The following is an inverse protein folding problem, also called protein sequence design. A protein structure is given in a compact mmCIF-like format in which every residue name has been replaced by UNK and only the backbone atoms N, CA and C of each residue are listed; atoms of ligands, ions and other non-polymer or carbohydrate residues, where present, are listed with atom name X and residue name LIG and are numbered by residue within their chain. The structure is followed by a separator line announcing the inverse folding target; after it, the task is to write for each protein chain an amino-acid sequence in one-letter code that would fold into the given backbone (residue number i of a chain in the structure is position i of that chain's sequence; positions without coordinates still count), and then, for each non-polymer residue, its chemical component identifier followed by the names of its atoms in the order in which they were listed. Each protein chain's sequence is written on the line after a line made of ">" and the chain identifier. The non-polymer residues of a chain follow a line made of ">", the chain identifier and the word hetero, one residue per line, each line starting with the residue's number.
data_IF_478184906789
#
_entry.id   IF_478184906789
#
_cell.length_a   1.000
_cell.length_b   1.000
_cell.length_c   1.000
_cell.angle_alpha   90.00
_cell.angle_beta   90.00
_cell.angle_gamma   90.00
#
_symmetry.space_group_name_H-M   'P 1'
#
loop_
_entity.id
_entity.type
_entity.pdbx_description
1 polymer ?
#
# COMPACT_ATOMS: atom_id res chain seq x y z
N UNK A 1 7.17 -27.21 24.67
CA UNK A 1 7.65 -26.64 23.14
C UNK A 1 6.50 -25.81 23.32
N UNK A 2 6.31 -24.47 23.39
CA UNK A 2 5.38 -23.69 22.82
C UNK A 2 5.48 -23.63 21.37
N UNK A 3 3.99 -24.41 20.38
CA UNK A 3 3.70 -24.34 19.46
C UNK A 3 2.73 -22.75 18.94
N UNK A 4 3.48 -21.60 18.77
CA UNK A 4 2.69 -20.79 18.33
C UNK A 4 3.67 -20.02 17.39
N UNK A 5 2.71 -19.39 16.33
CA UNK A 5 2.60 -18.51 15.47
C UNK A 5 2.33 -17.17 15.56
N UNK A 6 3.43 -16.27 15.22
CA UNK A 6 3.62 -14.36 15.51
C UNK A 6 3.35 -13.45 13.70
N UNK A 7 2.64 -13.77 12.66
CA UNK A 7 3.08 -13.91 11.63
C UNK A 7 1.88 -12.94 10.92
N UNK A 8 2.24 -12.15 10.28
CA UNK A 8 1.12 -10.88 9.90
C UNK A 8 1.47 -10.37 8.82
N UNK A 9 0.76 -10.96 7.31
CA UNK A 9 0.65 -10.79 6.32
C UNK A 9 0.28 -9.49 5.62
N UNK A 10 0.53 -8.36 4.90
CA UNK A 10 -0.22 -7.39 4.26
C UNK A 10 0.06 -7.10 3.07
N UNK A 11 -0.75 -6.96 2.44
CA UNK A 11 -1.58 -6.39 0.80
C UNK A 11 -2.10 -4.95 1.04
N UNK A 12 -1.27 -3.72 0.74
CA UNK A 12 -1.84 -2.50 0.45
C UNK A 12 -0.72 -1.45 0.05
N UNK A 13 -1.51 0.01 0.09
CA UNK A 13 -0.93 0.75 -0.25
C UNK A 13 -0.76 1.63 0.66
N UNK A 14 0.58 2.60 0.22
CA UNK A 14 0.53 3.87 0.99
C UNK A 14 0.28 4.85 1.33
N UNK A 15 -0.33 5.43 2.45
CA UNK A 15 -1.31 6.48 2.73
C UNK A 15 -0.11 7.68 2.79
N UNK A 16 0.80 7.33 3.02
CA UNK A 16 1.69 8.50 2.86
C UNK A 16 3.58 8.31 2.74
N UNK A 17 4.39 8.85 2.48
CA UNK A 17 5.45 8.86 2.24
C UNK A 17 6.31 8.24 3.33
N UNK A 18 7.04 7.11 3.29
CA UNK A 18 7.65 6.27 4.26
C UNK A 18 8.82 7.48 5.69
N UNK A 19 8.47 7.42 6.27
CA UNK A 19 8.98 8.41 7.54
C UNK A 19 10.28 7.32 8.05
N UNK A 20 11.59 8.07 7.76
CA UNK A 20 12.91 7.24 8.35
C UNK A 20 12.77 8.13 9.52
N UNK A 21 13.36 7.75 10.76
CA UNK A 21 13.96 7.64 11.57
C UNK A 21 15.57 7.18 12.08
N UNK A 22 16.39 7.59 12.97
CA UNK A 22 17.19 7.15 13.83
C UNK A 22 17.31 7.12 14.94
N UNK A 23 17.23 5.62 15.53
CA UNK A 23 18.32 5.01 16.48
C UNK A 23 19.04 5.92 17.00
N UNK A 24 19.20 5.98 18.70
CA UNK A 24 20.54 6.63 19.41
C UNK A 24 21.77 6.34 18.41
N UNK A 25 21.73 5.07 18.25
CA UNK A 25 22.96 3.87 17.61
C UNK A 25 22.67 4.62 16.13
N UNK A 26 22.37 5.46 15.43
CA UNK A 26 22.49 5.91 14.08
C UNK A 26 21.43 4.88 13.10
N UNK A 27 20.67 3.79 13.80
CA UNK A 27 20.46 2.82 12.63
C UNK A 27 19.05 3.63 12.33
N UNK A 28 18.86 2.90 11.19
CA UNK A 28 17.53 4.05 10.10
C UNK A 28 16.29 2.69 10.87
N UNK A 29 15.31 3.31 11.01
CA UNK A 29 13.80 2.97 11.08
C UNK A 29 12.58 3.56 9.97
N UNK A 30 12.36 2.32 9.87
CA UNK A 30 10.69 3.19 9.00
C UNK A 30 9.93 2.67 9.30
N UNK A 31 9.10 3.53 9.49
CA UNK A 31 7.43 3.75 9.81
C UNK A 31 6.65 4.07 8.34
N UNK A 32 5.64 2.73 8.05
CA UNK A 32 4.87 2.86 7.16
C UNK A 32 3.42 2.92 7.30
N UNK A 33 2.85 3.70 7.22
CA UNK A 33 1.19 3.79 7.10
C UNK A 33 0.43 3.16 5.59
N UNK A 34 -0.14 2.01 5.99
CA UNK A 34 -0.59 0.91 4.76
C UNK A 34 -2.06 0.77 5.14
N UNK A 35 -2.49 1.51 4.05
CA UNK A 35 -3.88 0.81 3.54
C UNK A 35 -4.24 -0.74 3.34
N UNK A 36 -5.45 -1.24 3.70
CA UNK A 36 -6.09 -2.62 2.84
C UNK A 36 -7.45 -1.92 3.20
N UNK A 37 -7.74 -2.19 1.24
CA UNK A 37 -9.26 -1.86 1.32
C UNK A 37 -10.24 -2.96 1.53
N UNK A 38 -11.33 -3.42 1.62
CA UNK A 38 -12.39 -4.42 1.35
C UNK A 38 -13.67 -3.56 0.70
N UNK A 39 -13.87 -4.48 -0.21
CA UNK A 39 -15.14 -3.71 -1.32
C UNK A 39 -16.10 -4.89 -1.17
N UNK A 40 -17.47 -4.59 -1.07
CA UNK A 40 -18.57 -5.89 -1.31
C UNK A 40 -19.71 -5.00 -1.28
N UNK A 41 -20.75 -5.79 -1.69
CA UNK A 41 -21.97 -5.33 -2.04
C UNK A 41 -23.20 -5.93 -0.97
N UNK A 42 -23.63 -5.11 -0.76
CA UNK A 42 -24.77 -4.82 0.16
C UNK A 42 -25.87 -5.75 -0.50
N UNK A 43 -26.05 -7.32 0.50
CA UNK A 43 -27.09 -7.79 0.15
C UNK A 43 -28.91 -7.25 0.03
N UNK A 44 -29.30 -6.06 0.94
CA UNK A 44 -30.50 -5.77 1.08
C UNK A 44 -30.59 -4.39 0.15
N UNK A 45 -29.64 -3.46 0.02
CA UNK A 45 -29.40 -2.26 -0.92
C UNK A 45 -28.49 -2.52 -1.77
N UNK A 46 -28.16 -3.43 -2.55
CA UNK A 46 -27.14 -3.71 -3.40
C UNK A 46 -26.73 -2.55 -3.79
N UNK A 47 -25.52 -1.78 -2.72
CA UNK A 47 -25.32 -0.71 -2.65
C UNK A 47 -23.92 -1.38 -2.82
N UNK A 48 -22.63 -0.99 -3.41
CA UNK A 48 -21.51 -1.21 -3.17
C UNK A 48 -20.39 -0.49 -2.00
N UNK A 49 -20.38 -1.28 -1.14
CA UNK A 49 -19.63 -1.10 0.12
C UNK A 49 -17.89 -1.04 0.32
N UNK A 50 -17.44 0.42 0.75
CA UNK A 50 -15.80 0.10 1.12
C UNK A 50 -15.48 0.21 2.75
N UNK A 51 -14.95 -0.58 3.15
CA UNK A 51 -14.04 -0.30 4.31
C UNK A 51 -12.68 -0.52 4.35
N UNK A 52 -11.39 0.45 4.29
CA UNK A 52 -10.42 0.68 4.76
C UNK A 52 -9.61 0.63 6.08
N UNK A 53 -9.09 -0.09 6.17
CA UNK A 53 -7.96 -0.52 7.45
C UNK A 53 -6.73 -0.22 7.42
N UNK A 54 -6.40 1.06 8.37
CA UNK A 54 -4.91 1.24 8.69
C UNK A 54 -4.15 0.82 9.15
N UNK A 55 -2.87 0.25 8.67
CA UNK A 55 -2.09 -0.21 9.40
C UNK A 55 -0.78 0.64 9.93
N UNK A 56 -0.41 0.32 11.48
CA UNK A 56 1.07 1.47 11.27
C UNK A 56 1.98 -0.05 10.66
N UNK A 57 3.06 -0.23 10.62
CA UNK A 57 4.06 -0.75 10.10
C UNK A 57 5.46 -0.41 10.46
N UNK A 58 6.49 -0.90 10.96
CA UNK A 58 7.85 -0.26 11.80
C UNK A 58 8.92 -1.26 10.81
N UNK A 59 9.78 -0.96 10.55
CA UNK A 59 10.90 -1.49 9.73
C UNK A 59 12.32 -1.22 10.45
N UNK A 60 13.15 -2.49 11.09
CA UNK A 60 14.26 -2.17 11.51
C UNK A 60 15.23 -2.94 10.65
N UNK A 61 15.26 -3.32 9.67
CA UNK A 61 16.09 -4.11 8.71
C UNK A 61 16.61 -2.50 8.24
N UNK A 62 17.79 -2.73 8.03
CA UNK A 62 18.46 -1.68 7.57
C UNK A 62 18.31 -1.63 5.66
N UNK A 63 18.49 -2.48 5.39
CA UNK A 63 18.16 -2.83 4.14
C UNK A 63 16.80 -2.50 3.39
N UNK A 64 16.34 -3.25 4.03
CA UNK A 64 14.33 -2.88 3.81
C UNK A 64 13.98 -0.93 4.06
N UNK A 65 14.79 -0.32 5.50
CA UNK A 65 14.83 0.90 5.17
C UNK A 65 15.21 1.62 4.06
N UNK A 66 16.33 1.25 3.06
CA UNK A 66 17.07 1.77 2.39
C UNK A 66 16.25 1.66 1.01
N UNK A 67 15.86 0.84 1.18
CA UNK A 67 14.62 0.60 -0.08
C UNK A 67 13.42 0.92 0.33
N UNK A 68 12.89 1.00 1.26
CA UNK A 68 11.41 1.65 1.52
C UNK A 68 11.58 3.64 1.33
N UNK A 69 13.18 4.17 2.07
CA UNK A 69 13.36 5.47 1.34
C UNK A 69 13.97 6.03 0.28
N UNK A 70 14.73 4.99 -1.10
CA UNK A 70 14.22 5.35 -2.12
C UNK A 70 13.69 5.05 -3.06
N UNK A 71 12.47 4.02 -2.44
CA UNK A 71 11.10 3.84 -3.79
C UNK A 71 10.14 4.14 -3.56
N UNK A 72 9.84 3.97 -2.33
CA UNK A 72 8.50 3.93 -1.85
C UNK A 72 8.03 5.37 -1.76
N UNK A 73 6.66 5.77 -1.89
CA UNK A 73 5.81 6.86 -1.98
C UNK A 73 4.47 6.62 -1.85
N UNK A 74 4.09 7.83 -1.21
CA UNK A 74 2.54 7.72 -1.11
C UNK A 74 1.59 7.11 -2.38
N UNK A 75 1.03 6.01 -2.16
CA UNK A 75 0.31 5.21 -3.28
C UNK A 75 0.95 4.27 -3.55
N UNK A 76 2.22 3.81 -3.14
CA UNK A 76 2.95 2.69 -3.60
C UNK A 76 1.97 1.32 -2.70
N UNK A 77 2.22 -0.27 -3.49
CA UNK A 77 1.43 -1.03 -3.30
C UNK A 77 2.76 -1.77 -3.06
N UNK A 78 2.41 -2.53 -1.86
CA UNK A 78 3.83 -3.07 -0.94
C UNK A 78 2.73 -4.56 -0.27
N UNK A 79 3.83 -5.87 -0.75
CA UNK A 79 3.59 -6.94 0.11
C UNK A 79 4.45 -6.89 1.29
N UNK A 80 3.89 -6.89 2.52
CA UNK A 80 4.92 -6.69 3.75
C UNK A 80 4.34 -8.13 4.56
N UNK A 81 5.58 -9.04 5.19
CA UNK A 81 5.42 -9.57 6.36
C UNK A 81 6.38 -9.46 7.65
N UNK A 82 5.72 -9.92 8.73
CA UNK A 82 6.40 -9.11 9.99
C UNK A 82 5.50 -10.03 11.05
N UNK A 83 5.83 -9.29 12.09
CA UNK A 83 4.85 -10.15 13.41
C UNK A 83 4.07 -8.74 14.28
N UNK A 84 3.10 -8.86 14.51
CA UNK A 84 2.49 -7.97 15.95
C UNK A 84 2.84 -8.05 17.29
N UNK A 85 3.23 -6.79 17.26
CA UNK A 85 3.59 -6.60 18.83
C UNK A 85 2.95 -5.05 19.27
N UNK A 86 2.80 -5.17 20.21
CA UNK A 86 1.89 -4.14 21.56
C UNK A 86 3.60 -3.82 22.07
N UNK A 87 3.43 -2.23 21.86
CA UNK A 87 4.25 -1.18 22.51
C UNK A 87 3.33 -0.70 23.90
N UNK A 88 4.02 -0.02 25.16
CA UNK A 88 3.50 0.49 25.73
C UNK A 88 4.38 1.78 26.12
N UNK A 89 3.52 3.25 25.42
CA UNK A 89 4.27 4.26 25.87
C UNK A 89 3.21 5.22 26.76
N UNK A 90 4.03 6.67 27.50
CA UNK A 90 3.65 7.50 27.94
C UNK A 90 3.68 8.64 27.15
N UNK A 91 1.86 9.28 27.43
CA UNK A 91 1.93 10.37 26.73
C UNK A 91 2.62 11.47 27.77
N UNK A 92 2.21 12.88 26.86
CA UNK A 92 2.79 14.45 27.37
C UNK A 92 2.15 13.98 29.14
N UNK A 93 1.05 13.50 29.20
CA UNK A 93 -0.12 14.15 30.35
C UNK A 93 0.34 13.00 31.37
N UNK A 94 1.63 11.96 31.06
CA UNK A 94 1.67 10.38 31.81
C UNK A 94 0.46 9.78 31.92
N UNK A 95 -0.36 9.50 30.80
CA UNK A 95 -1.17 8.48 30.60
C UNK A 95 -0.52 6.93 29.89
N UNK A 96 -0.59 6.09 30.27
CA UNK A 96 -0.14 4.68 29.45
C UNK A 96 -0.94 4.43 28.52
N UNK A 97 -0.04 4.31 27.38
CA UNK A 97 -1.02 3.96 26.09
C UNK A 97 -0.31 3.03 25.88
N UNK A 98 -1.09 1.86 24.90
CA UNK A 98 -0.18 1.00 24.26
C UNK A 98 -1.03 1.27 22.53
N UNK A 99 0.19 0.81 21.85
CA UNK A 99 -0.09 0.77 20.44
C UNK A 99 0.06 0.05 19.38
N UNK A 100 -0.17 -1.12 19.18
CA UNK A 100 0.36 -2.34 18.15
C UNK A 100 -0.02 -2.12 16.84
N UNK A 101 1.36 -2.34 16.54
CA UNK A 101 1.99 -2.06 14.92
C UNK A 101 2.74 -3.90 14.37
N UNK A 102 2.74 -3.74 12.91
CA UNK A 102 3.02 -4.65 12.11
C UNK A 102 4.99 -4.21 12.69
N UNK A 103 5.66 -5.37 12.97
CA UNK A 103 7.04 -4.76 13.10
C UNK A 103 7.85 -6.12 11.71
N UNK A 104 8.61 -5.41 11.17
CA UNK A 104 9.46 -5.99 10.53
C UNK A 104 10.79 -5.88 11.04
N UNK A 105 11.13 -6.93 11.80
CA UNK A 105 12.90 -7.33 12.04
C UNK A 105 13.27 -8.05 11.46
N UNK A 106 14.63 -7.74 10.97
CA UNK A 106 15.91 -7.93 10.89
C UNK A 106 15.46 -9.93 10.96
N UNK A 107 16.07 -10.44 9.68
CA UNK A 107 16.32 -11.90 9.06
C UNK A 107 14.47 -12.33 9.32
N UNK A 108 13.45 -12.12 9.47
CA UNK A 108 12.15 -12.26 10.26
C UNK A 108 11.34 -11.04 9.34
N UNK A 109 11.34 -10.43 8.70
CA UNK A 109 10.98 -9.30 7.62
C UNK A 109 10.92 -9.77 6.58
N UNK A 110 9.69 -9.35 5.50
CA UNK A 110 9.99 -9.44 4.23
C UNK A 110 8.82 -8.24 3.39
N UNK A 111 9.78 -7.17 3.04
CA UNK A 111 8.70 -6.40 1.64
C UNK A 111 9.16 -6.59 0.35
N UNK A 112 8.20 -6.45 -0.21
CA UNK A 112 7.98 -6.91 -2.12
C UNK A 112 7.42 -5.37 -2.72
N UNK A 113 7.82 -4.71 -3.34
CA UNK A 113 7.32 -3.63 -4.19
C UNK A 113 6.17 -4.25 -5.21
N UNK A 114 4.63 -4.16 -5.20
CA UNK A 114 3.76 -4.68 -5.82
C UNK A 114 3.57 -3.40 -7.33
N UNK A 115 4.44 -2.94 -6.87
CA UNK A 115 3.93 -1.63 -7.79
C UNK A 115 3.57 -1.93 -9.37
N UNK A 116 2.80 -1.61 -10.11
CA UNK A 116 2.80 -1.48 -11.51
C UNK A 116 4.12 -1.16 -12.51
N UNK A 117 4.75 -1.54 -12.82
CA UNK A 117 5.75 -0.81 -14.12
C UNK A 117 4.72 0.04 -15.30
N UNK A 118 4.84 0.99 -13.99
CA UNK A 118 4.09 2.68 -14.46
C UNK A 118 4.95 3.36 -15.45
N UNK A 119 5.19 3.38 -16.82
CA UNK A 119 5.45 4.33 -17.26
C UNK A 119 7.63 4.51 -17.21
N UNK A 120 8.07 4.47 -17.79
CA UNK A 120 9.69 4.58 -18.05
C UNK A 120 10.28 3.52 -19.17
N UNK A 121 9.88 4.27 -20.41
CA UNK A 121 10.58 4.02 -21.94
C UNK A 121 11.77 3.62 -22.05
N UNK A 122 11.83 2.03 -21.65
CA UNK A 122 13.28 1.52 -22.15
C UNK A 122 12.82 0.64 -23.42
N UNK A 123 13.02 0.92 -24.35
CA UNK A 123 12.92 0.02 -25.60
C UNK A 123 14.38 -0.91 -25.07
N UNK A 124 13.80 -2.39 -24.96
CA UNK A 124 15.25 -3.46 -25.54
C UNK A 124 14.10 -3.90 -26.54
N UNK A 125 15.32 -3.32 -27.69
CA UNK A 125 15.17 -4.32 -28.89
C UNK A 125 15.68 -5.75 -28.94
N UNK A 126 14.69 -6.72 -28.84
CA UNK A 126 15.05 -7.98 -29.08
C UNK A 126 14.57 -8.30 -30.64
N UNK A 127 15.48 -8.03 -31.28
CA UNK A 127 15.92 -8.39 -32.92
C UNK A 127 15.49 -9.84 -33.21
N UNK A 128 14.63 -10.16 -34.08
CA UNK A 128 14.40 -12.24 -34.23
C UNK A 128 13.00 -11.44 -35.16
N UNK A 129 13.76 -12.25 -36.57
CA UNK A 129 12.87 -12.98 -37.38
C UNK A 129 11.79 -12.91 -38.32
N UNK A 130 12.25 -12.04 -39.05
CA UNK A 130 11.58 -11.97 -40.63
C UNK A 130 11.18 -13.45 -41.07
N UNK A 131 9.98 -13.01 -41.19
CA UNK A 131 9.09 -13.94 -42.17
C UNK A 131 7.84 -12.87 -42.68
N UNK A 132 8.35 -12.70 -44.33
CA UNK A 132 7.22 -12.34 -45.19
C UNK A 132 5.99 -12.93 -45.19
N UNK A 133 4.86 -12.41 -45.58
CA UNK A 133 4.10 -12.50 -46.63
C UNK A 133 3.32 -11.34 -47.16
N UNK A 134 3.70 -11.70 -48.19
CA UNK A 134 2.28 -10.59 -48.97
C UNK A 134 1.10 -11.00 -49.14
N UNK A 135 0.08 -10.13 -49.24
CA UNK A 135 -1.40 -9.85 -49.81
C UNK A 135 -2.51 -8.71 -49.10
N UNK A 136 -2.85 -7.92 -50.19
CA UNK A 136 -3.92 -7.52 -50.57
C UNK A 136 -4.69 -6.71 -49.40
N UNK A 137 -4.64 -5.32 -50.20
CA UNK A 137 -5.94 -4.52 -50.60
C UNK A 137 -7.08 -4.44 -49.58
N UNK A 138 -7.10 -3.33 -49.53
CA UNK A 138 -9.27 -3.64 -48.53
C UNK A 138 -9.02 -1.64 -48.01
N UNK A 139 -9.21 -0.61 -48.87
CA UNK A 139 -10.04 0.72 -48.80
C UNK A 139 -10.79 0.74 -48.04
N UNK A 140 -11.43 1.45 -46.86
CA UNK A 140 -12.84 2.08 -46.92
C UNK A 140 -12.68 3.13 -45.16
N UNK A 141 -12.07 4.38 -45.56
CA UNK A 141 -12.65 5.54 -46.01
C UNK A 141 -14.04 5.54 -44.07
N UNK A 142 -13.29 7.05 -43.32
CA UNK A 142 -13.89 7.68 -43.07
C UNK A 142 -15.08 8.38 -42.50
N UNK A 143 -15.95 8.97 -41.64
CA UNK A 143 -15.62 9.74 -40.67
C UNK A 143 -16.75 9.62 -39.60
N UNK A 144 -16.61 10.27 -38.32
CA UNK A 144 -17.14 11.03 -37.64
C UNK A 144 -17.46 11.08 -36.78
N UNK A 145 -17.13 11.92 -35.64
CA UNK A 145 -17.63 12.99 -34.78
C UNK A 145 -17.67 12.49 -33.95
N UNK A 146 -16.86 13.06 -32.31
CA UNK A 146 -17.89 14.35 -31.59
C UNK A 146 -17.65 13.97 -30.01
N UNK A 147 -17.40 14.47 -29.37
CA UNK A 147 -18.04 15.38 -27.83
C UNK A 147 -17.48 14.14 -26.94
N UNK A 148 -17.20 14.06 -25.48
CA UNK A 148 -16.85 15.21 -25.26
C UNK A 148 -17.75 14.99 -24.24
N UNK A 149 -17.19 14.47 -22.62
CA UNK A 149 -18.10 14.35 -21.76
C UNK A 149 -17.41 14.56 -20.68
N UNK A 150 -16.25 15.29 -20.29
CA UNK A 150 -15.34 16.04 -18.31
C UNK A 150 -16.26 15.58 -17.43
N UNK A 151 -16.19 13.89 -16.56
CA UNK A 151 -17.04 13.62 -15.40
C UNK A 151 -16.05 14.43 -14.67
N UNK A 152 -16.20 15.16 -13.94
CA UNK A 152 -15.80 15.79 -12.24
C UNK A 152 -16.25 15.27 -11.42
N UNK A 153 -15.16 14.48 -10.81
CA UNK A 153 -15.38 13.37 -9.52
C UNK A 153 -15.74 14.30 -8.06
N UNK A 154 -16.64 14.59 -7.43
CA UNK A 154 -16.44 14.88 -6.41
C UNK A 154 -15.47 14.93 -5.20
N UNK A 155 -15.20 15.89 -4.62
CA UNK A 155 -13.96 15.54 -3.23
C UNK A 155 -14.64 14.28 -2.21
N UNK A 156 -13.71 13.51 -2.14
CA UNK A 156 -13.74 12.47 -1.20
C UNK A 156 -13.83 13.24 0.59
N UNK A 157 -14.84 13.73 0.93
CA UNK A 157 -15.36 13.99 2.66
C UNK A 157 -14.46 13.31 3.24
N UNK A 158 -13.48 13.45 4.10
CA UNK A 158 -13.21 12.96 5.38
C UNK A 158 -13.96 12.84 6.12
N UNK A 159 -14.72 11.49 6.57
CA UNK A 159 -15.04 10.96 7.87
C UNK A 159 -14.30 10.75 8.83
N UNK A 160 -13.84 11.76 9.82
CA UNK A 160 -12.95 11.40 11.24
C UNK A 160 -14.23 10.72 12.10
N UNK A 161 -14.22 9.34 11.90
CA UNK A 161 -15.02 8.53 12.70
C UNK A 161 -14.29 8.62 14.60
N UNK A 162 -14.61 9.16 15.22
CA UNK A 162 -14.33 9.48 16.45
C UNK A 162 -15.34 7.81 17.59
N UNK A 163 -14.39 6.84 17.20
CA UNK A 163 -14.37 5.51 18.35
C UNK A 163 -14.67 5.76 19.57
N UNK A 164 -15.61 6.37 20.46
CA UNK A 164 -15.99 6.53 21.82
C UNK A 164 -16.06 4.79 21.90
N UNK A 165 -15.46 4.34 23.00
CA UNK A 165 -14.97 2.75 24.14
C UNK A 165 -15.99 3.42 24.89
N UNK A 166 -17.60 3.19 25.40
CA UNK A 166 -18.20 2.62 26.16
C UNK A 166 -17.93 1.90 27.11
N UNK A 167 -16.81 1.97 28.54
CA UNK A 167 -16.74 0.65 28.98
C UNK A 167 -17.90 0.42 29.94
N UNK A 168 -18.84 -0.54 30.47
CA UNK A 168 -19.86 -0.60 31.40
C UNK A 168 -18.95 -0.46 32.98
N UNK A 169 -19.69 0.16 33.46
CA UNK A 169 -19.52 0.03 35.13
C UNK A 169 -19.30 -1.76 35.67
#
# INVERSE_FOLDING_TARGET
>A
MAGSVNKVILIGNLGRDPEIRHTNDGRPIANLSVATSEQWRDRNTGERREKTEWHRVVIFDEKICEVAQKYLKKGSTVYLEGSLQTRKWTDQQGVEKYTTEVVLQRFSGKMTMLGSRGGGGGGGDYGGGDFGDSGGGGDYGDPGGSMGAAVRHPAAEIWTTRFRFSLPA
#
